data_IF_759583963738
#
_entry.id   IF_759583963738
#
_cell.length_a   1.000
_cell.length_b   1.000
_cell.length_c   1.000
_cell.angle_alpha   90.00
_cell.angle_beta   90.00
_cell.angle_gamma   90.00
#
_symmetry.space_group_name_H-M   'P 1'
#
loop_
_entity.id
_entity.type
_entity.pdbx_description
1 polymer ?
#
# COMPACT_ATOMS: atom_id res chain seq x y z
N UNK A 1 1.92 -16.83 20.57
CA UNK A 1 1.08 -16.37 19.61
C UNK A 1 0.13 -15.75 20.22
N UNK A 2 0.36 -14.25 19.50
CA UNK A 2 -0.53 -13.38 19.87
C UNK A 2 -2.03 -13.63 19.09
N UNK A 3 -2.77 -13.06 20.24
CA UNK A 3 -4.41 -12.89 20.05
C UNK A 3 -4.80 -12.84 18.65
N UNK A 4 -5.84 -13.16 17.68
CA UNK A 4 -6.06 -12.86 16.24
C UNK A 4 -6.24 -11.59 16.32
N UNK A 5 -6.90 -11.06 17.73
CA UNK A 5 -7.64 -9.67 17.95
C UNK A 5 -6.62 -8.71 17.68
N UNK A 6 -5.31 -8.66 18.38
CA UNK A 6 -4.60 -7.68 18.73
C UNK A 6 -3.82 -7.68 17.04
N UNK A 7 -3.57 -8.94 16.32
CA UNK A 7 -3.17 -8.36 15.28
C UNK A 7 -3.96 -7.54 14.39
N UNK A 8 -5.40 -7.64 14.58
CA UNK A 8 -6.63 -6.87 13.78
C UNK A 8 -6.73 -5.45 14.20
N UNK A 9 -6.58 -4.72 15.07
CA UNK A 9 -5.82 -3.83 15.68
C UNK A 9 -4.78 -2.85 15.25
N UNK A 10 -3.90 -3.00 15.04
CA UNK A 10 -2.65 -2.94 14.36
C UNK A 10 -2.85 -2.87 12.94
N UNK A 11 -3.49 -3.93 12.06
CA UNK A 11 -4.03 -3.81 11.01
C UNK A 11 -4.75 -2.22 10.56
N UNK A 12 -6.11 -1.99 11.74
CA UNK A 12 -6.73 -0.99 11.05
C UNK A 12 -6.29 0.08 11.36
N UNK A 13 -5.28 0.82 12.05
CA UNK A 13 -4.32 1.63 12.02
C UNK A 13 -3.38 2.09 11.21
N UNK A 14 -2.82 0.66 10.84
CA UNK A 14 -2.06 1.27 9.08
C UNK A 14 -2.87 0.99 8.03
N UNK A 15 -4.17 0.57 8.42
CA UNK A 15 -5.00 0.86 6.73
C UNK A 15 -5.73 2.55 6.65
N UNK A 16 -5.84 2.79 8.20
CA UNK A 16 -6.38 4.37 8.08
C UNK A 16 -5.34 5.32 7.94
N UNK A 17 -4.12 5.34 8.10
CA UNK A 17 -3.15 5.47 7.68
C UNK A 17 -2.77 5.41 6.18
N UNK A 18 -3.16 4.72 5.59
CA UNK A 18 -2.76 4.66 3.77
C UNK A 18 -3.94 5.65 3.63
N UNK A 19 -4.59 5.48 3.77
CA UNK A 19 -6.14 6.25 3.18
C UNK A 19 -5.36 7.88 3.76
N UNK A 20 -5.38 8.36 4.93
CA UNK A 20 -4.90 10.06 4.98
C UNK A 20 -3.57 10.24 3.94
N UNK A 21 -2.69 9.42 3.88
CA UNK A 21 -1.33 10.05 3.25
C UNK A 21 -1.75 9.97 1.46
N UNK A 22 -2.74 9.03 1.02
CA UNK A 22 -3.12 9.03 0.02
C UNK A 22 -3.92 10.25 -1.00
N UNK A 23 -3.90 10.88 0.08
CA UNK A 23 -4.97 11.76 -0.30
C UNK A 23 -4.23 13.22 -0.99
N UNK A 24 -3.13 12.89 -0.06
CA UNK A 24 -2.12 14.03 -0.17
C UNK A 24 -1.39 13.69 -1.22
N UNK A 25 -0.93 12.92 -2.02
CA UNK A 25 0.09 12.26 -2.91
C UNK A 25 -0.98 12.37 -4.21
N UNK A 26 -2.22 12.17 -4.54
CA UNK A 26 -3.15 12.49 -5.67
C UNK A 26 -2.99 11.47 -6.29
N UNK A 27 -3.14 10.13 -5.39
CA UNK A 27 -3.14 8.70 -5.49
C UNK A 27 -4.70 8.42 -6.05
N UNK A 28 -4.58 7.33 -7.12
CA UNK A 28 -5.88 6.91 -8.01
C UNK A 28 -6.67 5.59 -6.63
N UNK A 29 -7.45 5.29 -6.45
CA UNK A 29 -8.28 4.41 -5.78
C UNK A 29 -7.42 2.85 -5.63
N UNK A 30 -7.34 2.54 -7.29
CA UNK A 30 -6.46 1.54 -7.80
C UNK A 30 -5.14 1.78 -7.18
N UNK A 31 -4.47 2.70 -7.14
CA UNK A 31 -2.70 2.42 -6.69
C UNK A 31 -3.32 2.42 -5.06
N UNK A 32 -3.93 3.19 -4.10
CA UNK A 32 -4.13 3.13 -3.16
C UNK A 32 -4.55 1.55 -2.70
N UNK A 33 -5.49 0.50 -3.46
CA UNK A 33 -5.31 -0.56 -2.89
C UNK A 33 -4.16 -1.60 -3.26
N UNK A 34 -3.40 -0.82 -4.05
CA UNK A 34 -2.13 -1.98 -4.44
C UNK A 34 -1.51 -1.74 -3.03
N UNK A 35 -0.89 -0.63 -2.65
CA UNK A 35 -0.33 0.13 -1.50
C UNK A 35 -0.72 -0.32 -0.55
N UNK A 36 -2.20 -0.48 -0.18
CA UNK A 36 -2.37 -1.03 1.25
C UNK A 36 -1.82 -2.73 1.08
N UNK A 37 -2.01 -3.59 -0.37
CA UNK A 37 -1.56 -4.52 -0.35
C UNK A 37 -0.39 -4.51 0.24
N UNK A 38 0.88 -3.97 -0.18
CA UNK A 38 2.04 -3.96 -0.20
C UNK A 38 2.04 -3.73 1.58
N UNK A 39 1.34 -2.73 1.91
CA UNK A 39 1.67 -2.78 3.22
C UNK A 39 1.40 -3.63 4.03
N UNK A 40 0.42 -5.02 3.45
CA UNK A 40 0.22 -5.85 4.12
C UNK A 40 1.20 -6.92 3.84
N UNK A 41 2.59 -6.82 3.16
CA UNK A 41 3.40 -7.57 2.83
C UNK A 41 3.36 -8.53 1.67
N UNK A 42 2.27 -7.90 0.92
CA UNK A 42 1.91 -9.04 0.21
C UNK A 42 2.89 -9.10 -1.34
N UNK A 43 2.83 -10.11 -1.65
CA UNK A 43 3.71 -10.72 -3.26
C UNK A 43 2.93 -9.93 -4.28
N UNK A 44 3.39 -8.87 -5.69
CA UNK A 44 2.92 -8.96 -6.55
C UNK A 44 1.56 -10.47 -6.96
N UNK A 45 2.44 -11.23 -7.10
CA UNK A 45 1.15 -12.55 -7.11
C UNK A 45 -0.18 -12.56 -6.38
N UNK A 46 -0.17 -12.53 -4.86
CA UNK A 46 -0.93 -12.31 -3.68
C UNK A 46 -2.03 -11.31 -4.13
N UNK A 47 -1.69 -10.09 -4.44
CA UNK A 47 -2.37 -8.83 -4.72
C UNK A 47 -3.06 -8.60 -6.03
N UNK A 48 -2.64 -9.71 -7.10
CA UNK A 48 -2.79 -9.67 -8.38
C UNK A 48 -4.26 -10.53 -8.15
N UNK A 49 -4.41 -11.54 -7.65
CA UNK A 49 -5.40 -12.56 -7.02
C UNK A 49 -6.15 -11.74 -6.32
N UNK A 50 -5.77 -11.11 -5.02
CA UNK A 50 -6.73 -10.42 -4.19
C UNK A 50 -7.36 -9.80 -4.85
N UNK A 51 -6.78 -9.15 -5.92
CA UNK A 51 -7.62 -7.65 -6.66
C UNK A 51 -8.45 -8.02 -7.92
N UNK A 52 -7.99 -9.55 -8.48
CA UNK A 52 -8.31 -9.78 -9.64
C UNK A 52 -7.87 -9.25 -10.71
N UNK A 53 -7.08 -8.78 -11.10
CA UNK A 53 -5.59 -8.35 -12.06
C UNK A 53 -4.62 -8.66 -12.33
N UNK A 54 -3.84 -8.90 -13.42
CA UNK A 54 -2.74 -9.43 -13.89
C UNK A 54 -1.05 -8.85 -13.17
N UNK A 55 -0.08 -9.61 -12.76
CA UNK A 55 0.49 -9.18 -12.09
C UNK A 55 1.23 -8.13 -12.93
N UNK A 56 1.29 -7.59 -14.04
CA UNK A 56 1.34 -6.57 -15.16
C UNK A 56 0.99 -5.58 -14.68
N UNK A 57 -0.51 -6.06 -14.37
CA UNK A 57 -1.61 -4.61 -13.58
C UNK A 57 -0.83 -4.02 -12.65
N UNK A 58 -0.46 -4.77 -11.39
CA UNK A 58 -0.10 -4.45 -10.16
C UNK A 58 1.28 -3.88 -10.40
N UNK A 59 2.19 -4.36 -11.20
CA UNK A 59 3.56 -3.66 -11.62
C UNK A 59 2.86 -2.43 -12.08
N UNK A 60 2.06 -1.83 -12.73
CA UNK A 60 2.54 -0.65 -13.44
C UNK A 60 1.39 0.27 -12.71
N UNK A 61 0.52 0.04 -11.84
CA UNK A 61 -0.26 0.68 -10.61
C UNK A 61 0.88 0.76 -9.57
N UNK A 62 2.02 -0.40 -9.21
CA UNK A 62 2.95 0.07 -8.35
C UNK A 62 4.41 1.22 -9.13
N UNK A 63 4.50 1.04 -9.96
CA UNK A 63 5.36 2.35 -10.89
C UNK A 63 4.40 3.24 -10.73
N UNK A 64 3.36 3.52 -11.12
CA UNK A 64 2.87 5.14 -11.23
C UNK A 64 2.71 5.54 -9.24
N UNK A 65 2.22 4.53 -8.72
CA UNK A 65 2.54 5.32 -7.14
C UNK A 65 3.34 5.50 -7.08
N UNK A 66 4.49 4.89 -7.09
CA UNK A 66 6.07 5.38 -6.44
C UNK A 66 6.45 6.65 -7.15
N UNK A 67 6.35 6.61 -8.28
CA UNK A 67 6.16 8.12 -9.04
C UNK A 67 5.84 9.42 -8.36
N UNK A 68 4.62 9.29 -7.93
CA UNK A 68 3.98 10.09 -7.41
C UNK A 68 4.04 10.36 -5.71
N UNK A 69 4.48 9.55 -5.69
CA UNK A 69 5.01 9.70 -4.07
C UNK A 69 6.49 9.64 -4.05
N UNK A 70 7.17 9.91 -5.02
CA UNK A 70 9.01 9.99 -5.25
C UNK A 70 9.91 9.11 -4.80
N UNK A 71 9.08 7.60 -4.55
CA UNK A 71 9.42 6.56 -3.81
C UNK A 71 10.43 6.06 -5.02
N UNK A 72 11.67 5.56 -4.46
CA UNK A 72 12.19 4.53 -5.35
C UNK A 72 12.73 3.08 -5.19
N UNK A 73 11.90 2.94 -4.09
CA UNK A 73 11.66 1.36 -4.15
C UNK A 73 10.39 1.24 -3.36
N UNK A 74 10.37 -0.16 -2.92
CA UNK A 74 8.84 -0.78 -2.29
C UNK A 74 9.09 -0.33 -1.00
N UNK A 75 9.90 -0.66 -0.15
CA UNK A 75 10.31 0.01 1.16
C UNK A 75 9.61 1.42 1.15
N UNK A 76 10.61 1.98 0.74
CA UNK A 76 10.56 3.65 0.66
C UNK A 76 9.02 4.24 0.40
N UNK A 77 8.27 3.84 -0.57
CA UNK A 77 7.18 4.17 -1.27
C UNK A 77 6.28 4.16 0.60
N UNK A 78 6.80 2.69 1.48
CA UNK A 78 5.36 2.35 2.47
C UNK A 78 6.42 3.84 3.34
N UNK A 79 7.53 4.16 3.52
CA UNK A 79 8.03 4.98 4.32
C UNK A 79 7.79 6.59 4.57
N UNK A 80 7.18 6.81 2.81
CA UNK A 80 6.93 7.86 2.40
C UNK A 80 5.83 8.21 2.61
N UNK A 81 4.39 7.30 2.26
CA UNK A 81 3.54 7.27 2.42
C UNK A 81 3.06 7.01 4.36
N UNK A 82 3.70 6.50 5.22
CA UNK A 82 4.11 6.86 6.64
C UNK A 82 4.49 8.43 6.99
N UNK A 83 5.06 8.57 5.97
CA UNK A 83 6.21 9.48 6.73
C UNK A 83 5.80 11.34 6.09
N UNK A 84 5.16 11.27 4.94
CA UNK A 84 4.63 12.84 5.23
C UNK A 84 4.22 13.50 5.97
N UNK A 85 4.02 13.26 7.87
CA UNK A 85 3.61 13.93 8.17
C UNK A 85 4.82 14.16 9.51
N UNK A 86 5.73 15.23 9.15
CA UNK A 86 6.46 15.81 10.12
C UNK A 86 6.23 17.77 10.11
#
# INVERSE_FOLDING_TARGET
>A
MLSYEETRGHLRDRQLRVLEAASDASLTNRELEVLEAVAFAMTNRQIARTLNISELTVKRHLSNAYLKLGASSRMDALHRLFGSRI
#
